data_IF_918392380246
#
_entry.id   IF_918392380246
#
_cell.length_a   1.000
_cell.length_b   1.000
_cell.length_c   1.000
_cell.angle_alpha   90.00
_cell.angle_beta   90.00
_cell.angle_gamma   90.00
#
_symmetry.space_group_name_H-M   'P 1'
#
loop_
_entity.id
_entity.type
_entity.pdbx_description
1 polymer ?
#
# COMPACT_ATOMS: atom_id res chain seq x y z
N UNK A 1 -29.19 22.31 -32.10
CA UNK A 1 -28.01 22.29 -31.65
C UNK A 1 -27.59 21.11 -30.92
N UNK A 2 -26.69 20.35 -31.09
CA UNK A 2 -25.92 19.06 -30.51
C UNK A 2 -25.25 19.18 -29.21
N UNK A 3 -25.79 18.69 -27.96
CA UNK A 3 -25.30 19.22 -27.06
C UNK A 3 -24.62 18.03 -26.20
N UNK A 4 -23.42 19.07 -26.28
CA UNK A 4 -21.47 18.06 -25.99
C UNK A 4 -21.91 17.56 -24.44
N UNK A 5 -22.12 15.73 -24.03
CA UNK A 5 -22.07 15.70 -22.67
C UNK A 5 -20.82 15.52 -22.39
N UNK A 6 -19.72 16.71 -21.79
CA UNK A 6 -18.39 16.35 -21.10
C UNK A 6 -18.63 15.36 -19.86
N UNK A 7 -18.05 14.33 -19.58
CA UNK A 7 -17.80 13.49 -18.80
C UNK A 7 -16.93 13.98 -17.63
N UNK A 8 -17.08 14.37 -16.62
CA UNK A 8 -16.32 14.97 -15.38
C UNK A 8 -15.92 13.77 -14.42
N UNK A 9 -14.50 14.00 -14.46
CA UNK A 9 -13.79 13.07 -13.79
C UNK A 9 -14.53 12.71 -12.06
N UNK A 10 -14.80 11.66 -11.67
CA UNK A 10 -15.28 11.43 -10.11
C UNK A 10 -14.17 12.69 -8.70
N UNK A 11 -15.07 13.47 -8.18
CA UNK A 11 -14.22 14.19 -6.99
C UNK A 11 -13.97 13.19 -6.07
N UNK A 12 -14.71 12.45 -6.04
CA UNK A 12 -14.61 11.66 -4.74
C UNK A 12 -14.48 10.08 -4.91
N UNK A 13 -13.70 9.12 -3.68
CA UNK A 13 -14.30 8.00 -4.10
C UNK A 13 -14.66 6.69 -2.76
N UNK A 14 -15.47 6.76 -2.55
CA UNK A 14 -15.99 6.09 -0.85
C UNK A 14 -15.70 4.74 -1.12
N UNK A 15 -15.52 4.38 0.20
CA UNK A 15 -14.78 2.53 0.27
C UNK A 15 -15.94 2.33 1.64
N UNK A 16 -16.35 0.82 1.29
CA UNK A 16 -17.22 -0.05 2.70
C UNK A 16 -15.97 -0.57 2.97
N UNK A 17 -15.93 -0.65 4.60
CA UNK A 17 -15.07 -1.03 5.10
C UNK A 17 -15.44 -1.95 6.53
N UNK A 18 -16.04 -3.28 5.95
CA UNK A 18 -17.03 -3.66 7.29
C UNK A 18 -18.15 -3.02 7.89
N UNK A 19 -19.16 -2.38 6.57
CA UNK A 19 -20.18 -1.49 6.73
C UNK A 19 -20.05 -0.38 7.03
N UNK A 20 -18.76 0.17 7.17
CA UNK A 20 -18.06 1.67 7.29
C UNK A 20 -17.91 2.43 5.82
N UNK A 21 -18.47 3.51 6.06
CA UNK A 21 -18.29 4.21 4.66
C UNK A 21 -16.70 5.16 4.85
N UNK A 22 -15.99 4.98 4.06
CA UNK A 22 -14.88 6.05 4.33
C UNK A 22 -14.87 7.30 2.63
N UNK A 23 -14.85 8.03 2.64
CA UNK A 23 -14.76 8.77 1.63
C UNK A 23 -13.42 9.63 1.54
N UNK A 24 -12.56 9.50 0.36
CA UNK A 24 -11.73 10.06 0.14
C UNK A 24 -11.79 11.26 -0.88
N UNK A 25 -11.34 12.46 -0.71
CA UNK A 25 -11.21 13.54 -2.26
C UNK A 25 -10.34 13.32 -3.05
N UNK A 26 -10.77 13.06 -3.82
CA UNK A 26 -9.49 13.53 -5.61
C UNK A 26 -8.89 14.85 -5.70
N UNK A 27 -9.55 15.57 -5.21
CA UNK A 27 -9.23 17.32 -5.31
C UNK A 27 -7.20 17.59 -5.29
N UNK A 28 -6.69 17.96 -6.03
CA UNK A 28 -5.30 18.02 -6.27
C UNK A 28 -4.44 17.96 -4.66
N UNK A 29 -5.05 19.07 -4.40
CA UNK A 29 -4.57 19.20 -2.93
C UNK A 29 -4.03 18.25 -1.83
N UNK A 30 -5.22 17.55 -2.01
CA UNK A 30 -5.59 16.54 -1.19
C UNK A 30 -4.06 15.04 -1.46
N UNK A 31 -4.45 14.61 -3.32
CA UNK A 31 -3.33 14.19 -3.64
C UNK A 31 -2.10 14.14 -3.42
N UNK A 32 -1.83 15.27 -3.12
CA UNK A 32 -0.45 15.60 -3.13
C UNK A 32 -0.09 15.46 -1.55
N UNK A 33 -0.73 15.59 -0.47
CA UNK A 33 -0.48 15.42 0.64
C UNK A 33 -0.16 13.65 1.05
N UNK A 34 -1.74 13.35 0.75
CA UNK A 34 -2.01 12.09 0.81
C UNK A 34 -0.28 11.19 -0.31
N UNK A 35 0.22 11.35 -1.41
CA UNK A 35 1.05 10.77 -1.69
C UNK A 35 2.38 11.18 -0.98
N UNK A 36 2.33 11.83 -0.80
CA UNK A 36 3.56 12.57 0.52
C UNK A 36 3.85 11.01 1.50
N UNK A 37 2.70 11.19 2.34
CA UNK A 37 2.85 10.85 3.69
C UNK A 37 2.82 9.11 3.12
N UNK A 38 2.21 8.80 2.11
CA UNK A 38 2.16 7.35 1.64
C UNK A 38 3.70 6.92 1.23
N UNK A 39 4.22 7.53 0.47
CA UNK A 39 5.77 7.51 0.41
C UNK A 39 6.66 7.06 1.44
N UNK A 40 6.52 8.25 2.28
CA UNK A 40 6.98 7.56 3.68
C UNK A 40 7.01 6.41 3.87
N UNK A 41 5.48 6.04 4.25
CA UNK A 41 5.61 4.42 4.53
C UNK A 41 6.12 3.55 4.15
N UNK A 42 6.37 3.93 2.59
CA UNK A 42 7.37 3.04 1.64
C UNK A 42 8.44 2.73 1.63
N UNK A 43 8.79 4.06 2.39
CA UNK A 43 10.14 4.17 2.41
C UNK A 43 11.03 3.50 3.39
N UNK A 44 10.26 3.51 4.54
CA UNK A 44 9.75 3.00 5.62
C UNK A 44 9.78 1.55 5.97
N UNK A 45 9.31 1.16 5.24
CA UNK A 45 9.01 -0.49 4.60
C UNK A 45 10.48 -1.22 4.16
N UNK A 46 10.57 -0.50 3.46
CA UNK A 46 11.85 -0.90 2.26
C UNK A 46 13.02 -0.65 3.29
N UNK A 47 13.38 0.27 4.14
CA UNK A 47 14.48 0.25 5.36
C UNK A 47 14.18 -0.69 6.25
N UNK A 48 13.03 -1.10 6.52
CA UNK A 48 12.51 -2.13 7.60
C UNK A 48 13.18 -3.85 7.29
N UNK A 49 13.07 -3.76 5.76
CA UNK A 49 12.94 -5.32 5.28
C UNK A 49 14.33 -4.70 4.83
N UNK A 50 15.30 -4.10 4.74
CA UNK A 50 16.93 -4.03 4.61
C UNK A 50 17.55 -4.45 5.81
N UNK A 51 16.98 -4.01 7.09
CA UNK A 51 17.77 -3.81 8.00
C UNK A 51 17.47 -5.16 8.68
N UNK A 52 16.15 -6.05 8.54
CA UNK A 52 15.65 -7.39 9.14
C UNK A 52 16.58 -8.49 8.43
N UNK A 53 16.99 -8.22 6.79
CA UNK A 53 17.90 -8.75 5.96
C UNK A 53 19.56 -8.72 6.14
N UNK A 54 19.43 -7.56 6.56
CA UNK A 54 20.75 -7.59 7.23
C UNK A 54 21.12 -8.24 8.73
N UNK A 55 20.25 -8.16 9.52
CA UNK A 55 20.30 -9.07 11.11
C UNK A 55 20.49 -10.42 10.59
N UNK A 56 19.47 -11.16 9.96
CA UNK A 56 19.32 -12.47 9.46
C UNK A 56 20.79 -12.62 8.61
N UNK A 57 21.67 -11.91 7.75
CA UNK A 57 22.77 -12.23 7.35
C UNK A 57 24.23 -12.24 8.22
N UNK A 58 23.74 -11.64 9.29
CA UNK A 58 24.86 -11.25 10.67
C UNK A 58 24.46 -12.45 11.20
N UNK A 59 23.32 -13.01 11.47
CA UNK A 59 23.55 -14.48 12.12
C UNK A 59 23.87 -15.38 11.55
N UNK A 60 23.48 -15.30 10.00
CA UNK A 60 24.17 -16.41 8.96
C UNK A 60 25.61 -16.64 9.26
N UNK A 61 26.58 -15.36 9.07
CA UNK A 61 28.04 -15.46 9.17
C UNK A 61 28.16 -15.84 10.45
N UNK A 62 27.54 -15.51 11.92
CA UNK A 62 27.76 -15.67 13.18
C UNK A 62 28.18 -17.79 13.81
N UNK A 63 27.32 -18.28 12.93
CA UNK A 63 26.73 -19.02 12.84
C UNK A 63 27.72 -20.09 11.97
N UNK A 64 28.39 -19.91 10.64
CA UNK A 64 29.49 -20.30 9.95
C UNK A 64 30.57 -19.89 10.64
N UNK A 65 30.66 -18.44 11.26
CA UNK A 65 32.14 -18.89 12.44
C UNK A 65 32.04 -19.58 13.47
N UNK A 66 31.12 -19.70 14.00
CA UNK A 66 31.20 -21.06 15.02
C UNK A 66 31.29 -22.46 14.29
N UNK A 67 30.62 -22.87 13.25
CA UNK A 67 31.13 -23.65 12.38
C UNK A 67 32.60 -24.07 12.05
N UNK A 68 33.17 -22.88 11.42
CA UNK A 68 34.69 -22.72 11.08
C UNK A 68 35.75 -22.98 12.45
N UNK A 69 34.97 -22.75 13.66
CA UNK A 69 35.84 -22.54 14.63
C UNK A 69 36.16 -23.71 15.26
N UNK A 70 36.39 -24.89 14.84
CA UNK A 70 36.11 -26.28 15.53
C UNK A 70 36.89 -26.59 16.61
N UNK A 71 38.48 -25.78 16.72
CA UNK A 71 39.19 -25.78 17.46
C UNK A 71 38.58 -24.78 18.94
N UNK A 72 37.78 -24.30 19.03
CA UNK A 72 37.48 -23.17 20.28
C UNK A 72 36.75 -24.02 20.81
N UNK A 73 35.86 -25.25 20.72
CA UNK A 73 34.76 -25.73 20.93
C UNK A 73 35.03 -27.43 21.68
N UNK A 74 35.32 -27.86 22.56
CA UNK A 74 35.91 -28.76 23.13
C UNK A 74 35.13 -29.49 23.05
N UNK A 75 33.69 -29.74 22.73
CA UNK A 75 32.82 -31.10 22.51
C UNK A 75 31.63 -30.34 21.83
N UNK A 76 30.85 -31.60 21.37
CA UNK A 76 29.58 -31.02 20.44
C UNK A 76 28.63 -30.83 21.29
N UNK A 77 28.83 -30.68 22.76
CA UNK A 77 27.23 -30.41 23.40
C UNK A 77 27.90 -28.45 23.96
N UNK A 78 28.99 -28.50 23.65
CA UNK A 78 29.59 -26.88 23.82
C UNK A 78 29.10 -26.03 22.71
N UNK A 79 29.37 -26.74 21.06
CA UNK A 79 28.41 -26.13 20.22
C UNK A 79 27.07 -25.82 19.83
N UNK A 80 26.35 -27.16 20.19
CA UNK A 80 25.24 -27.06 20.61
C UNK A 80 24.90 -26.07 21.58
N UNK A 81 24.98 -25.82 22.67
CA UNK A 81 25.03 -24.69 23.64
C UNK A 81 24.80 -23.32 23.38
N UNK A 82 26.76 -22.99 22.41
CA UNK A 82 26.96 -21.95 21.86
C UNK A 82 25.80 -21.33 20.83
N UNK A 83 25.39 -22.30 19.89
CA UNK A 83 24.16 -21.96 18.80
C UNK A 83 22.84 -21.69 18.86
N UNK A 84 22.70 -22.81 19.84
CA UNK A 84 20.99 -22.17 20.81
C UNK A 84 21.07 -20.89 21.47
N UNK A 85 22.16 -20.02 21.93
CA UNK A 85 23.02 -19.38 22.62
C UNK A 85 22.74 -17.71 21.53
N UNK A 86 23.27 -18.13 20.34
CA UNK A 86 23.06 -17.23 19.11
C UNK A 86 21.28 -16.68 18.28
N UNK A 87 21.42 -18.20 18.53
CA UNK A 87 19.34 -18.27 18.11
C UNK A 87 19.12 -17.21 18.89
N UNK A 88 18.66 -17.25 20.42
CA UNK A 88 18.05 -16.95 21.36
C UNK A 88 18.42 -15.42 21.56
N UNK A 89 19.46 -15.37 21.22
CA UNK A 89 20.47 -13.99 20.73
C UNK A 89 19.62 -13.05 19.63
N UNK A 90 19.77 -13.65 18.45
CA UNK A 90 19.03 -12.95 17.38
C UNK A 90 17.23 -13.09 17.53
N UNK A 91 16.74 -13.96 17.90
CA UNK A 91 15.58 -14.10 18.22
C UNK A 91 14.73 -13.00 18.96
N UNK A 92 15.54 -12.29 20.10
CA UNK A 92 15.32 -11.39 21.03
C UNK A 92 15.16 -10.06 20.20
N UNK A 93 16.64 -10.10 19.38
CA UNK A 93 16.66 -8.37 18.59
C UNK A 93 15.68 -8.79 17.36
N UNK A 94 15.52 -9.53 16.98
CA UNK A 94 14.33 -9.65 15.76
C UNK A 94 13.20 -9.15 16.49
N UNK A 95 12.27 -9.64 17.70
CA UNK A 95 11.39 -9.63 18.38
C UNK A 95 11.27 -8.07 18.95
N UNK A 96 12.59 -7.55 19.45
CA UNK A 96 12.53 -6.17 20.38
C UNK A 96 12.25 -5.25 18.72
N UNK A 97 12.94 -5.55 17.16
CA UNK A 97 13.09 -4.98 16.47
C UNK A 97 11.50 -4.96 15.50
N UNK A 98 10.92 -5.96 15.92
CA UNK A 98 9.19 -6.35 15.35
C UNK A 98 8.85 -5.42 16.28
N UNK A 99 8.32 -5.53 17.21
CA UNK A 99 7.38 -4.68 18.45
C UNK A 99 7.85 -3.07 18.17
N UNK A 100 8.99 -2.57 18.48
CA UNK A 100 9.32 -1.59 17.80
C UNK A 100 8.41 -0.77 16.73
N UNK A 101 8.26 -2.01 15.42
CA UNK A 101 8.33 -1.95 14.10
C UNK A 101 6.88 -1.41 14.06
N UNK A 102 5.95 -2.31 14.71
CA UNK A 102 4.09 -2.26 15.01
C UNK A 102 3.90 -0.78 15.20
N UNK A 103 4.11 -0.53 16.23
CA UNK A 103 3.69 1.18 16.87
C UNK A 103 3.88 1.96 15.88
N UNK A 104 5.04 2.03 15.04
CA UNK A 104 5.47 2.97 14.26
C UNK A 104 4.28 2.56 12.93
N UNK A 105 4.48 1.70 12.66
CA UNK A 105 3.42 1.03 11.41
C UNK A 105 1.84 1.71 11.68
N UNK A 106 1.81 1.20 13.02
CA UNK A 106 0.19 1.78 13.89
C UNK A 106 -0.09 3.17 13.38
N UNK A 107 1.20 3.76 13.89
CA UNK A 107 1.13 5.37 14.31
C UNK A 107 1.15 6.04 12.90
N UNK A 108 1.92 5.20 11.61
CA UNK A 108 1.80 6.00 10.45
C UNK A 108 0.21 5.64 9.19
N UNK A 109 0.35 4.36 9.63
CA UNK A 109 -1.03 4.22 9.21
C UNK A 109 -2.54 5.07 9.28
N UNK A 110 -2.66 5.28 10.80
CA UNK A 110 -3.39 5.87 11.33
C UNK A 110 -3.55 7.43 10.43
N UNK A 111 -1.86 8.20 10.79
CA UNK A 111 -1.98 9.16 10.38
C UNK A 111 -2.81 9.52 8.58
N UNK A 112 -2.09 8.37 8.28
CA UNK A 112 -2.46 8.35 6.61
C UNK A 112 -4.29 8.35 6.26
N UNK A 113 -4.53 7.29 7.67
CA UNK A 113 -6.22 7.27 7.33
C UNK A 113 -6.72 8.27 7.56
N UNK A 114 -6.29 9.17 8.74
CA UNK A 114 -6.60 10.38 9.18
C UNK A 114 -6.36 11.79 7.77
N UNK A 115 -5.46 11.45 7.27
CA UNK A 115 -4.98 12.18 6.11
C UNK A 115 -6.34 11.79 5.02
N UNK A 116 -6.81 11.17 4.20
CA UNK A 116 -7.51 10.60 3.77
C UNK A 116 -8.88 10.94 4.11
N UNK A 117 -9.31 10.21 5.25
CA UNK A 117 -10.94 9.81 5.59
C UNK A 117 -11.64 11.20 6.84
N UNK A 118 -10.15 11.66 7.44
CA UNK A 118 -10.97 12.62 8.36
C UNK A 118 -9.89 12.21 9.60
N UNK A 119 -10.44 13.11 10.54
CA UNK A 119 -9.26 12.99 11.90
C UNK A 119 -9.46 11.83 12.61
N UNK A 120 -9.78 10.97 13.04
CA UNK A 120 -10.32 9.74 13.69
C UNK A 120 -10.54 9.07 12.96
N UNK A 121 -10.48 8.85 11.53
CA UNK A 121 -10.61 7.59 10.58
C UNK A 121 -9.53 6.53 10.90
N UNK A 122 -8.29 7.02 11.09
CA UNK A 122 -7.22 5.84 11.29
C UNK A 122 -7.36 5.12 12.69
N UNK A 123 -7.90 5.65 13.73
CA UNK A 123 -7.69 4.87 14.66
C UNK A 123 -9.66 4.28 14.51
N UNK A 124 -10.41 4.58 13.99
CA UNK A 124 -11.67 3.61 13.90
C UNK A 124 -11.29 2.51 12.89
N UNK A 125 -10.41 2.84 11.45
CA UNK A 125 -9.68 1.75 10.67
C UNK A 125 -9.08 0.78 11.37
N UNK A 126 -8.23 0.93 12.43
CA UNK A 126 -7.33 0.39 13.42
C UNK A 126 -8.37 -0.69 14.09
N UNK A 127 -8.87 -0.10 14.97
CA UNK A 127 -10.57 -1.11 15.14
C UNK A 127 -11.13 -1.97 14.65
N UNK A 128 -11.60 -1.42 13.17
CA UNK A 128 -12.08 -2.26 12.58
C UNK A 128 -11.40 -3.45 11.46
N UNK A 129 -9.85 -3.38 11.69
CA UNK A 129 -8.59 -4.14 11.43
C UNK A 129 -8.57 -5.23 12.76
N UNK A 130 -9.62 -5.49 14.02
CA UNK A 130 -9.05 -6.27 15.06
C UNK A 130 -7.47 -5.56 15.64
N UNK A 131 -6.98 -4.48 15.42
CA UNK A 131 -6.06 -4.17 16.15
C UNK A 131 -4.55 -4.15 15.09
N UNK A 132 -5.07 -5.29 14.40
CA UNK A 132 -3.77 -5.76 13.26
C UNK A 132 -3.09 -4.37 12.62
N UNK A 133 -2.04 -4.05 12.12
CA UNK A 133 -0.92 -3.41 11.40
C UNK A 133 -1.10 -4.00 10.68
N UNK A 134 -0.96 -5.47 10.00
CA UNK A 134 -1.12 -6.05 8.55
C UNK A 134 -1.95 -5.90 8.26
N UNK A 135 -3.16 -6.21 8.82
CA UNK A 135 -4.92 -5.69 7.87
C UNK A 135 -4.65 -4.11 7.80
N UNK A 136 -4.09 -3.17 8.33
CA UNK A 136 -4.50 -2.08 8.11
C UNK A 136 -3.49 -1.60 6.90
N UNK A 137 -2.25 -2.08 6.42
CA UNK A 137 -1.40 -2.26 5.49
C UNK A 137 -1.96 -2.63 4.17
N UNK A 138 -2.82 -3.76 4.29
CA UNK A 138 -3.24 -4.27 3.49
C UNK A 138 -4.74 -3.42 3.06
N UNK A 139 -5.52 -2.75 3.95
CA UNK A 139 -6.56 -1.51 3.41
C UNK A 139 -5.86 -0.46 2.69
N UNK A 140 -4.87 0.03 3.24
CA UNK A 140 -4.04 0.59 2.60
C UNK A 140 -3.44 0.80 1.30
N UNK A 141 -3.35 -0.27 1.16
CA UNK A 141 -2.20 -0.85 -0.20
C UNK A 141 -3.75 -0.96 -1.09
N UNK A 142 -5.06 -1.58 -0.95
CA UNK A 142 -6.07 -1.51 -1.64
C UNK A 142 -6.40 -0.11 -2.14
N UNK A 143 -6.61 0.61 -1.08
CA UNK A 143 -7.25 2.22 -1.23
C UNK A 143 -5.98 2.71 -2.09
N UNK A 144 -5.14 3.06 -1.82
CA UNK A 144 -3.96 3.85 -2.99
C UNK A 144 -4.17 3.05 -4.14
N UNK A 145 -4.34 1.64 -4.30
CA UNK A 145 -4.89 1.34 -5.30
C UNK A 145 -6.00 1.52 -6.28
N UNK A 146 -6.69 1.65 -5.98
CA UNK A 146 -7.78 2.11 -6.43
C UNK A 146 -7.63 4.05 -6.46
N UNK A 147 -7.24 4.66 -5.56
CA UNK A 147 -6.96 6.02 -5.70
C UNK A 147 -5.70 6.38 -7.25
N UNK A 148 -5.01 5.62 -7.30
CA UNK A 148 -3.95 5.32 -8.29
C UNK A 148 -5.43 5.07 -9.39
N UNK A 149 -6.05 4.13 -9.83
CA UNK A 149 -6.39 3.77 -10.81
C UNK A 149 -7.62 5.04 -11.31
N UNK A 150 -8.30 5.28 -10.03
CA UNK A 150 -9.08 6.89 -10.61
C UNK A 150 -8.52 8.06 -11.39
N UNK A 151 -7.13 8.31 -11.19
CA UNK A 151 -6.37 9.59 -10.64
C UNK A 151 -5.11 9.74 -11.65
N UNK A 152 -5.30 8.02 -12.64
CA UNK A 152 -4.67 7.78 -13.88
C UNK A 152 -4.89 8.58 -15.19
N UNK A 153 -4.86 10.12 -15.29
CA UNK A 153 -4.77 11.25 -16.67
C UNK A 153 -4.89 10.26 -17.68
N UNK A 154 -3.14 9.63 -17.85
CA UNK A 154 -3.41 8.94 -19.24
C UNK A 154 -4.84 7.77 -19.61
N UNK A 155 -5.39 7.67 -18.64
CA UNK A 155 -7.08 6.96 -19.25
C UNK A 155 -8.01 8.02 -19.69
N UNK A 156 -8.15 8.72 -18.46
CA UNK A 156 -8.87 10.10 -19.21
C UNK A 156 -8.71 10.64 -20.61
N UNK A 157 -7.74 10.25 -20.85
CA UNK A 157 -7.34 11.60 -22.31
C UNK A 157 -7.60 10.69 -23.48
N UNK A 158 -7.19 9.19 -23.18
CA UNK A 158 -7.02 8.32 -24.34
C UNK A 158 -8.92 7.93 -24.37
N UNK A 159 -9.65 8.06 -23.27
CA UNK A 159 -11.35 7.78 -23.43
C UNK A 159 -12.02 9.31 -23.92
N UNK A 160 -11.39 10.20 -23.65
CA UNK A 160 -11.67 12.05 -24.28
C UNK A 160 -11.32 11.51 -25.74
N UNK A 161 -10.27 11.48 -26.05
CA UNK A 161 -9.88 11.27 -27.91
C UNK A 161 -10.59 10.48 -28.49
N UNK A 162 -10.91 8.91 -27.96
CA UNK A 162 -11.56 7.92 -28.49
C UNK A 162 -13.32 8.56 -28.81
N UNK A 163 -13.35 8.83 -27.78
CA UNK A 163 -15.22 10.05 -28.08
C UNK A 163 -14.82 10.69 -28.91
N UNK A 164 -14.11 11.48 -28.95
CA UNK A 164 -13.62 12.92 -30.39
C UNK A 164 -14.22 11.98 -31.05
N UNK A 165 -13.04 10.92 -31.32
CA UNK A 165 -13.07 10.44 -32.75
C UNK A 165 -14.30 10.12 -33.21
N UNK A 166 -15.20 9.01 -32.40
CA UNK A 166 -16.26 8.39 -32.50
C UNK A 166 -17.58 9.32 -33.06
N UNK A 167 -17.10 10.60 -32.28
CA UNK A 167 -17.78 11.87 -32.94
C UNK A 167 -17.42 12.39 -34.14
N UNK A 168 -16.32 12.15 -34.75
CA UNK A 168 -16.04 12.56 -35.91
C UNK A 168 -16.07 11.45 -37.16
N UNK A 169 -16.33 10.32 -36.96
CA UNK A 169 -16.35 8.69 -37.45
C UNK A 169 -17.86 8.72 -37.56
N UNK A 170 -18.56 9.11 -36.55
CA UNK A 170 -20.84 8.84 -36.54
C UNK A 170 -21.39 9.64 -37.23
N UNK A 171 -20.91 10.50 -38.01
CA UNK A 171 -21.55 10.96 -39.15
C UNK A 171 -21.57 10.23 -40.42
N UNK A 172 -22.34 9.08 -40.18
CA UNK A 172 -22.26 8.32 -41.80
C UNK A 172 -23.39 7.25 -41.35
N UNK A 173 -24.86 7.48 -41.28
CA UNK A 173 -26.09 7.17 -41.67
C UNK A 173 -27.37 7.76 -41.52
N UNK A 174 -27.06 8.45 -43.06
CA UNK A 174 -28.51 8.77 -43.43
C UNK A 174 -28.96 7.85 -44.17
N UNK A 175 -29.83 6.78 -43.83
CA UNK A 175 -30.39 5.83 -44.70
C UNK A 175 -32.43 6.21 -44.59
N UNK A 176 -32.42 5.90 -45.91
CA UNK A 176 -33.66 7.26 -46.67
C UNK A 176 -35.38 7.34 -46.31
N UNK A 177 -35.77 8.17 -46.78
CA UNK A 177 -37.32 8.29 -46.93
C UNK A 177 -37.79 6.75 -48.16
N UNK A 178 -39.06 5.75 -47.00
CA UNK A 178 -39.80 5.44 -47.45
C UNK A 178 -40.82 5.69 -47.14
N UNK A 179 -41.32 6.76 -47.60
CA UNK A 179 -43.04 6.52 -48.26
C UNK A 179 -43.75 6.09 -48.20
N UNK A 180 -45.25 6.18 -47.73
CA UNK A 180 -46.60 6.10 -47.54
C UNK A 180 -47.05 4.89 -48.56
N UNK A 181 -47.46 3.98 -48.41
CA UNK A 181 -49.16 3.28 -48.57
C UNK A 181 -49.56 2.62 -47.74
#
# INVERSE_FOLDING_TARGET
>A
MATVNIQVPDSSITFDLSGHKFTVSLADTSRGKLSEVYRKIQLNDMRRAQHQKLLGTQFTQQLAELDAKTADVATEADRLKKQYQLQNSFERKMQTTYDKQEDEDRTAYQQLFDTMFGDGSGKQIYLLSNQSTVVMGKIMGMVMAEVGRRTDVLDYQQKYLRKIDEMKNGHTDEAPDQSQV
#
